data_IF_442470083744
#
_entry.id   IF_442470083744
#
_cell.length_a   1.000
_cell.length_b   1.000
_cell.length_c   1.000
_cell.angle_alpha   90.00
_cell.angle_beta   90.00
_cell.angle_gamma   90.00
#
_symmetry.space_group_name_H-M   'P 1'
#
loop_
_entity.id
_entity.type
_entity.pdbx_description
1 polymer ?
#
# COMPACT_ATOMS: atom_id res chain seq x y z
N UNK A 1 11.33 -24.64 -24.97
CA UNK A 1 12.31 -25.14 -24.43
C UNK A 1 13.06 -23.63 -23.95
N UNK A 2 12.63 -22.87 -22.55
CA UNK A 2 12.89 -21.46 -21.96
C UNK A 2 14.63 -21.42 -21.66
N UNK A 3 14.78 -20.58 -21.70
CA UNK A 3 16.55 -20.08 -21.43
C UNK A 3 16.20 -20.20 -20.35
N UNK A 4 16.93 -21.13 -19.33
CA UNK A 4 17.50 -20.73 -17.78
C UNK A 4 18.29 -20.07 -17.92
N UNK A 5 17.83 -18.82 -17.20
CA UNK A 5 19.05 -17.74 -16.65
C UNK A 5 20.16 -18.55 -17.18
N UNK A 6 21.30 -17.60 -17.56
CA UNK A 6 22.29 -17.81 -17.66
C UNK A 6 23.14 -17.46 -16.26
N UNK A 7 23.72 -18.24 -15.37
CA UNK A 7 24.67 -17.13 -14.59
C UNK A 7 25.26 -16.26 -14.91
N UNK A 8 24.90 -14.62 -14.29
CA UNK A 8 25.33 -13.72 -14.24
C UNK A 8 27.01 -13.69 -14.37
N UNK A 9 27.64 -13.20 -15.58
CA UNK A 9 28.73 -13.32 -16.45
C UNK A 9 29.92 -12.85 -14.82
N UNK A 10 30.93 -13.40 -14.42
CA UNK A 10 31.07 -13.28 -12.90
C UNK A 10 31.90 -11.91 -12.80
N UNK A 11 32.46 -11.34 -13.97
CA UNK A 11 33.23 -10.04 -14.48
C UNK A 11 32.16 -8.96 -14.31
N UNK A 12 31.04 -8.66 -13.79
CA UNK A 12 30.46 -7.66 -14.16
C UNK A 12 29.98 -7.32 -12.01
N UNK A 13 30.48 -6.11 -12.19
CA UNK A 13 30.05 -4.96 -10.97
C UNK A 13 28.55 -5.10 -10.73
N UNK A 14 28.44 -5.88 -9.49
CA UNK A 14 26.59 -5.25 -8.76
C UNK A 14 26.73 -3.89 -9.08
N UNK A 15 25.49 -3.88 -9.22
CA UNK A 15 24.25 -2.26 -9.02
C UNK A 15 24.61 -1.56 -7.31
N UNK A 16 23.98 -3.15 -6.85
CA UNK A 16 23.80 -2.65 -5.37
C UNK A 16 24.31 -3.92 -4.85
N UNK A 17 25.39 -3.41 -3.32
CA UNK A 17 25.94 -4.21 -2.64
C UNK A 17 24.95 -5.12 -1.70
N UNK A 18 24.98 -5.43 -0.87
CA UNK A 18 24.43 -6.55 -0.08
C UNK A 18 23.85 -5.46 1.56
N UNK A 19 25.05 -4.57 1.59
CA UNK A 19 24.67 -3.46 2.71
C UNK A 19 23.78 -2.24 1.96
N UNK A 20 23.47 -2.02 0.79
CA UNK A 20 23.14 -1.38 -0.04
C UNK A 20 21.67 -1.19 0.18
N UNK A 21 21.65 -2.82 -0.03
CA UNK A 21 20.04 -3.59 -0.31
C UNK A 21 19.37 -3.70 1.65
N UNK A 22 20.10 -4.05 2.63
CA UNK A 22 19.52 -4.12 3.63
C UNK A 22 19.66 -2.69 4.17
N UNK A 23 20.31 -1.89 3.96
CA UNK A 23 20.07 -0.12 4.42
C UNK A 23 18.90 0.38 3.34
N UNK A 24 18.15 -0.29 2.23
CA UNK A 24 17.04 0.72 1.92
C UNK A 24 15.81 -0.30 2.78
N UNK A 25 15.91 -1.30 2.71
CA UNK A 25 14.92 -1.82 3.03
C UNK A 25 14.55 -2.28 4.58
N UNK A 26 15.58 -1.94 5.25
CA UNK A 26 15.71 -1.98 7.33
C UNK A 26 14.53 -0.82 7.42
N UNK A 27 14.85 0.71 7.21
CA UNK A 27 13.95 1.55 7.52
C UNK A 27 12.33 1.48 6.79
N UNK A 28 12.18 -0.19 5.55
CA UNK A 28 11.05 0.24 5.30
C UNK A 28 10.39 -0.79 5.99
N UNK A 29 11.02 -1.64 6.52
CA UNK A 29 9.86 -2.68 7.63
C UNK A 29 9.83 -1.43 8.74
N UNK A 30 10.89 -0.67 9.22
CA UNK A 30 10.55 0.21 10.30
C UNK A 30 9.27 0.98 10.19
N UNK A 31 9.32 1.69 9.09
CA UNK A 31 8.04 2.55 8.31
C UNK A 31 6.34 1.65 8.38
N UNK A 32 6.85 0.31 7.96
CA UNK A 32 5.74 -0.21 7.79
C UNK A 32 4.90 -0.71 9.40
N UNK A 33 6.19 -1.15 9.93
CA UNK A 33 5.52 -1.65 11.37
C UNK A 33 5.07 -0.47 12.28
N UNK A 34 5.56 0.68 12.13
CA UNK A 34 5.27 2.07 12.68
C UNK A 34 3.68 2.28 12.54
N UNK A 35 3.85 1.95 10.68
CA UNK A 35 1.97 2.61 10.45
C UNK A 35 1.37 1.99 11.03
N UNK A 36 1.53 0.23 11.05
CA UNK A 36 -0.08 -0.52 11.93
C UNK A 36 0.38 0.01 13.21
N UNK A 37 0.99 0.25 14.35
CA UNK A 37 1.67 0.23 15.61
C UNK A 37 0.47 1.53 15.65
N UNK A 38 1.00 3.05 14.98
CA UNK A 38 0.29 3.94 15.25
C UNK A 38 -1.26 3.90 14.90
N UNK A 39 -1.41 3.21 13.49
CA UNK A 39 -2.98 2.75 13.48
C UNK A 39 -3.79 2.23 14.63
N UNK A 40 -3.46 1.15 15.16
CA UNK A 40 -3.74 1.25 16.62
C UNK A 40 -3.76 1.80 17.43
N UNK A 41 -2.95 2.46 18.09
CA UNK A 41 -3.04 3.32 18.74
C UNK A 41 -4.13 4.59 18.42
N UNK A 42 -4.14 5.15 17.55
CA UNK A 42 -5.60 5.58 17.06
C UNK A 42 -7.22 5.12 17.22
N UNK A 43 -7.33 3.79 16.57
CA UNK A 43 -8.36 3.61 17.02
C UNK A 43 -8.55 3.48 18.43
N UNK A 44 -7.66 2.90 19.10
CA UNK A 44 -7.70 3.20 21.00
C UNK A 44 -8.35 4.54 21.21
N UNK A 45 -7.21 5.34 20.81
CA UNK A 45 -7.78 6.53 21.25
C UNK A 45 -9.38 7.44 20.59
N UNK A 46 -9.82 6.75 19.47
CA UNK A 46 -10.90 7.18 18.95
C UNK A 46 -12.33 6.83 19.88
N UNK A 47 -11.81 5.53 20.31
CA UNK A 47 -12.58 4.63 21.42
C UNK A 47 -13.08 5.67 22.56
N UNK A 48 -12.05 6.10 23.26
CA UNK A 48 -12.39 7.03 24.04
C UNK A 48 -12.98 8.38 23.86
N UNK A 49 -13.74 8.46 22.91
CA UNK A 49 -14.35 9.37 22.09
C UNK A 49 -15.58 9.19 22.53
N UNK A 50 -16.17 8.00 21.62
CA UNK A 50 -17.71 7.65 22.19
C UNK A 50 -18.05 6.73 20.37
N UNK A 51 -18.85 6.05 20.51
CA UNK A 51 -19.89 5.09 19.41
C UNK A 51 -20.09 6.14 18.09
N UNK A 52 -20.27 7.09 18.98
CA UNK A 52 -20.44 8.16 17.42
C UNK A 52 -19.57 8.11 16.47
N UNK A 53 -18.27 8.46 17.26
CA UNK A 53 -16.75 9.06 16.57
C UNK A 53 -16.13 8.21 16.01
N UNK A 54 -16.69 6.67 16.60
CA UNK A 54 -15.47 5.21 16.30
C UNK A 54 -16.28 4.95 15.17
N UNK A 55 -17.57 5.42 14.87
CA UNK A 55 -18.47 5.11 12.98
C UNK A 55 -18.13 6.45 12.44
N UNK A 56 -17.94 7.47 13.16
CA UNK A 56 -18.07 8.57 12.08
C UNK A 56 -15.94 8.29 11.18
N UNK A 57 -15.79 7.63 12.62
CA UNK A 57 -14.24 7.58 11.81
C UNK A 57 -14.51 6.62 10.71
N UNK A 58 -14.90 5.53 11.27
CA UNK A 58 -14.38 4.02 10.25
C UNK A 58 -15.31 4.49 8.95
N UNK A 59 -16.54 5.15 9.14
CA UNK A 59 -17.05 5.27 7.58
C UNK A 59 -16.10 6.24 6.77
N UNK A 60 -15.39 7.51 7.24
CA UNK A 60 -14.72 7.52 6.57
C UNK A 60 -13.40 7.73 5.66
N UNK A 61 -12.57 6.41 7.13
CA UNK A 61 -11.61 6.14 6.70
C UNK A 61 -11.65 5.12 5.65
N UNK A 62 -12.85 4.62 5.59
CA UNK A 62 -13.25 3.39 4.39
C UNK A 62 -12.75 4.53 2.72
N UNK A 63 -13.53 5.45 2.61
CA UNK A 63 -13.28 6.47 1.84
C UNK A 63 -11.35 6.86 2.10
N UNK A 64 -11.20 7.59 2.54
CA UNK A 64 -9.77 7.87 3.01
C UNK A 64 -8.50 6.83 2.74
N UNK A 65 -8.92 5.49 2.97
CA UNK A 65 -7.75 4.45 2.65
C UNK A 65 -7.81 4.30 1.30
N UNK A 66 -9.12 3.93 0.14
CA UNK A 66 -9.03 3.93 -0.59
C UNK A 66 -8.19 5.03 -1.68
N UNK A 67 -8.67 6.08 -1.52
CA UNK A 67 -7.64 7.43 -2.24
C UNK A 67 -6.13 7.18 -1.83
N UNK A 68 -5.52 6.89 -0.08
CA UNK A 68 -4.42 6.69 0.09
C UNK A 68 -3.63 5.12 -0.87
N UNK A 69 -4.46 4.20 -0.88
CA UNK A 69 -3.70 3.41 -1.69
C UNK A 69 -3.99 3.66 -3.15
N UNK A 70 -4.52 4.17 -3.67
CA UNK A 70 -4.58 4.90 -5.14
C UNK A 70 -3.12 5.90 -5.46
N UNK A 71 -3.28 6.77 -4.73
CA UNK A 71 -2.22 7.78 -4.76
C UNK A 71 -0.95 6.85 -4.05
N UNK A 72 -0.48 6.17 -3.46
CA UNK A 72 0.55 5.49 -3.21
C UNK A 72 0.93 4.19 -4.24
N UNK A 73 0.07 4.19 -5.07
CA UNK A 73 0.54 3.22 -5.73
C UNK A 73 0.64 4.16 -6.86
N UNK A 74 0.32 4.88 -7.57
CA UNK A 74 0.68 5.46 -8.64
C UNK A 74 2.11 6.84 -8.06
N UNK A 75 2.11 7.24 -6.76
CA UNK A 75 3.78 7.41 -6.53
C UNK A 75 4.64 6.17 -6.61
N UNK A 76 4.05 5.00 -6.35
CA UNK A 76 5.56 4.34 -6.42
C UNK A 76 5.30 3.85 -7.68
N UNK A 77 4.59 4.15 -8.85
CA UNK A 77 4.74 3.70 -10.12
C UNK A 77 5.23 4.75 -10.84
N UNK A 78 5.01 5.92 -10.74
CA UNK A 78 5.65 7.03 -11.16
C UNK A 78 6.96 7.36 -10.97
N UNK A 79 7.42 7.15 -9.64
CA UNK A 79 8.76 6.74 -9.04
C UNK A 79 9.65 5.88 -9.88
N UNK A 80 9.04 4.82 -10.82
CA UNK A 80 9.61 3.90 -10.91
C UNK A 80 9.94 4.12 -12.37
N UNK A 81 9.28 5.43 -12.88
CA UNK A 81 9.88 6.07 -14.02
C UNK A 81 10.94 6.82 -13.93
N UNK A 82 10.96 7.54 -12.81
CA UNK A 82 12.37 8.32 -12.74
C UNK A 82 13.83 7.65 -12.28
N UNK A 83 13.03 6.76 -11.58
CA UNK A 83 14.10 5.00 -11.39
C UNK A 83 14.59 4.45 -12.64
N UNK A 84 14.06 4.37 -13.28
CA UNK A 84 14.64 4.08 -14.75
C UNK A 84 15.24 5.39 -15.94
N UNK A 85 15.27 6.03 -15.22
CA UNK A 85 16.29 7.28 -15.87
C UNK A 85 17.34 7.35 -14.81
N UNK A 86 17.21 7.50 -13.56
CA UNK A 86 18.36 7.32 -12.90
C UNK A 86 19.48 6.07 -13.46
N UNK A 87 18.79 5.04 -13.85
CA UNK A 87 19.71 3.50 -14.25
C UNK A 87 20.25 4.07 -15.15
N UNK A 88 18.96 4.90 -16.22
CA UNK A 88 20.03 5.23 -17.81
C UNK A 88 21.37 6.21 -17.39
N UNK A 89 21.45 6.58 -16.85
CA UNK A 89 22.36 7.77 -16.30
C UNK A 89 21.59 9.51 -16.60
N UNK A 90 20.51 9.61 -17.06
CA UNK A 90 20.16 10.81 -17.08
C UNK A 90 19.16 11.59 -15.95
N UNK A 91 20.37 12.62 -15.42
CA UNK A 91 20.09 13.23 -14.13
C UNK A 91 19.05 14.52 -14.47
N UNK A 92 19.15 14.77 -15.81
CA UNK A 92 17.84 16.00 -16.01
C UNK A 92 16.41 15.33 -16.39
N UNK A 93 16.33 14.11 -17.21
CA UNK A 93 14.96 13.69 -16.91
C UNK A 93 14.43 12.94 -15.74
N UNK A 94 15.52 12.14 -15.13
CA UNK A 94 15.06 11.77 -13.57
C UNK A 94 14.70 12.94 -12.91
N UNK A 95 15.10 14.56 -12.74
CA UNK A 95 14.39 15.29 -12.25
C UNK A 95 12.99 15.65 -12.43
N UNK A 96 12.93 15.77 -14.07
CA UNK A 96 11.93 16.28 -14.38
C UNK A 96 10.62 15.38 -14.51
N UNK A 97 11.61 13.86 -14.30
CA UNK A 97 10.44 12.86 -14.02
C UNK A 97 9.89 12.76 -12.62
N UNK A 98 10.70 13.42 -11.74
CA UNK A 98 10.44 13.74 -10.24
C UNK A 98 9.18 15.34 -10.05
N UNK A 99 9.57 15.71 -10.81
CA UNK A 99 8.87 17.44 -10.84
C UNK A 99 7.35 16.69 -11.85
N UNK A 100 7.06 16.12 -12.62
CA UNK A 100 6.06 15.77 -13.12
C UNK A 100 5.05 14.80 -12.24
N UNK A 101 5.66 14.01 -11.86
CA UNK A 101 4.61 12.95 -10.54
C UNK A 101 4.51 13.43 -9.31
N UNK A 102 5.02 14.94 -8.71
CA UNK A 102 4.66 15.63 -7.84
C UNK A 102 3.67 16.45 -8.26
N UNK A 103 3.82 17.16 -9.34
CA UNK A 103 3.00 17.96 -9.94
C UNK A 103 1.74 17.08 -9.85
N UNK A 104 1.72 16.15 -10.58
CA UNK A 104 0.41 15.26 -11.11
C UNK A 104 -0.06 14.94 -9.50
N UNK A 105 0.66 14.39 -9.01
CA UNK A 105 0.18 13.50 -7.77
C UNK A 105 -0.84 14.89 -6.78
N UNK A 106 -0.20 16.13 -6.69
CA UNK A 106 -0.93 17.17 -5.99
C UNK A 106 -2.30 17.75 -6.84
N UNK A 107 -1.88 18.07 -8.56
CA UNK A 107 -3.22 18.27 -9.29
C UNK A 107 -4.55 17.24 -9.06
N UNK A 108 -3.96 16.28 -9.50
CA UNK A 108 -4.96 15.14 -9.56
C UNK A 108 -5.47 15.00 -7.95
N UNK A 109 -4.57 15.34 -6.49
CA UNK A 109 -5.37 14.95 -5.54
C UNK A 109 -6.18 15.92 -5.20
N UNK A 110 -5.74 17.18 -5.65
CA UNK A 110 -6.68 18.59 -5.54
C UNK A 110 -8.20 18.33 -5.70
N UNK A 111 -7.92 18.02 -6.93
CA UNK A 111 -9.15 17.34 -8.23
C UNK A 111 -10.29 16.45 -7.59
N UNK A 112 -10.08 15.29 -7.04
CA UNK A 112 -10.56 14.59 -6.39
C UNK A 112 -11.23 14.85 -4.75
N UNK A 113 -10.55 16.03 -4.43
CA UNK A 113 -10.73 16.88 -3.18
C UNK A 113 -11.59 17.11 -3.12
N UNK A 114 -11.69 18.26 -4.14
CA UNK A 114 -12.82 19.09 -4.87
C UNK A 114 -14.19 18.76 -5.31
N UNK A 115 -14.04 16.99 -6.35
CA UNK A 115 -15.02 16.27 -6.38
C UNK A 115 -15.89 15.56 -5.11
N UNK A 116 -14.90 15.42 -4.31
CA UNK A 116 -15.57 14.81 -2.80
C UNK A 116 -15.93 15.74 -1.99
N UNK A 117 -15.84 16.95 -2.21
CA UNK A 117 -16.12 18.27 -1.03
C UNK A 117 -17.46 18.37 -2.15
N UNK A 118 -17.89 18.54 -3.24
CA UNK A 118 -18.76 18.78 -4.11
C UNK A 118 -19.62 18.00 -3.90
N UNK A 119 -19.65 16.66 -4.08
CA UNK A 119 -20.41 15.58 -3.77
C UNK A 119 -21.06 15.09 -2.62
N UNK A 120 -20.50 15.64 -1.43
CA UNK A 120 -20.11 15.00 -0.31
C UNK A 120 -21.57 14.42 0.27
N UNK A 121 -22.63 15.23 0.22
CA UNK A 121 -23.91 14.99 0.99
C UNK A 121 -24.24 13.50 0.06
N UNK A 122 -24.34 13.91 -1.56
CA UNK A 122 -24.69 12.53 -2.15
C UNK A 122 -23.50 11.28 -1.39
N UNK A 123 -22.61 11.51 -1.38
CA UNK A 123 -21.46 10.00 -1.34
C UNK A 123 -21.91 9.86 0.24
N UNK A 124 -22.02 10.73 1.21
CA UNK A 124 -22.35 10.25 2.77
C UNK A 124 -24.10 9.41 2.54
N UNK A 125 -24.85 9.98 1.80
CA UNK A 125 -25.92 9.59 2.05
C UNK A 125 -25.90 8.37 1.39
N UNK A 126 -25.20 8.04 0.09
CA UNK A 126 -25.43 7.24 -0.92
C UNK A 126 -24.90 5.73 0.17
N UNK A 127 -23.32 5.82 -0.01
CA UNK A 127 -22.53 4.88 1.23
C UNK A 127 -23.14 4.79 2.49
N UNK A 128 -23.87 5.37 3.14
CA UNK A 128 -24.58 5.32 4.60
C UNK A 128 -25.44 5.29 4.93
N UNK A 129 -26.63 5.65 3.86
CA UNK A 129 -27.93 5.65 3.97
C UNK A 129 -28.92 6.31 5.04
N UNK A 130 -29.24 6.11 6.17
CA UNK A 130 -30.09 7.02 7.38
C UNK A 130 -29.07 6.36 8.31
N UNK A 131 -27.93 6.65 8.95
CA UNK A 131 -27.20 6.62 10.18
C UNK A 131 -28.00 8.00 10.85
N UNK A 132 -27.84 7.53 12.59
CA UNK A 132 -28.28 8.51 13.45
C UNK A 132 -27.48 9.69 13.23
N UNK A 133 -28.61 10.92 13.36
CA UNK A 133 -28.19 12.60 13.05
C UNK A 133 -26.87 12.34 13.94
N UNK A 134 -26.44 12.55 15.42
CA UNK A 134 -25.12 12.79 15.95
C UNK A 134 -23.83 11.91 15.29
N UNK A 135 -23.88 10.68 15.31
CA UNK A 135 -23.24 9.93 13.47
C UNK A 135 -22.88 10.99 12.63
N UNK A 136 -23.88 11.35 12.15
CA UNK A 136 -23.89 11.66 11.00
C UNK A 136 -23.39 13.60 10.93
N UNK A 137 -23.74 14.14 11.66
CA UNK A 137 -22.70 14.76 12.92
C UNK A 137 -21.23 15.26 12.72
N UNK A 138 -21.29 14.04 13.30
CA UNK A 138 -19.48 13.36 13.37
C UNK A 138 -19.05 12.81 12.70
N UNK A 139 -19.24 12.50 11.39
CA UNK A 139 -18.60 12.01 9.87
C UNK A 139 -19.15 13.10 9.31
N UNK A 140 -19.75 14.64 9.31
CA UNK A 140 -19.45 15.20 8.48
C UNK A 140 -17.96 16.22 8.69
N UNK A 141 -18.05 16.48 10.39
CA UNK A 141 -16.92 16.79 10.89
C UNK A 141 -15.46 16.04 10.47
N UNK A 142 -15.39 14.92 10.81
CA UNK A 142 -14.21 14.13 10.37
C UNK A 142 -13.71 14.55 9.13
N UNK A 143 -15.04 14.42 7.68
CA UNK A 143 -14.77 14.31 6.61
C UNK A 143 -14.09 15.56 6.12
N UNK A 144 -14.70 16.09 6.53
CA UNK A 144 -13.76 17.76 5.93
C UNK A 144 -12.67 17.98 6.11
N UNK A 145 -12.04 17.71 7.68
CA UNK A 145 -10.49 17.67 7.58
C UNK A 145 -10.15 16.50 7.06
N UNK A 146 -10.29 15.37 7.25
CA UNK A 146 -9.19 13.88 6.37
C UNK A 146 -9.39 14.01 4.67
N UNK A 147 -10.47 14.69 4.47
CA UNK A 147 -10.44 14.72 2.78
C UNK A 147 -9.60 15.74 2.50
N UNK A 148 -9.46 17.10 3.53
CA UNK A 148 -8.53 18.22 3.41
C UNK A 148 -7.15 17.63 3.16
N UNK A 149 -6.78 16.43 3.96
CA UNK A 149 -5.62 15.75 3.98
C UNK A 149 -4.83 15.31 3.32
N UNK A 150 -5.68 14.73 2.24
CA UNK A 150 -5.34 13.88 0.66
C UNK A 150 -4.78 14.10 0.40
N UNK A 151 -4.26 16.03 -0.18
CA UNK A 151 -3.23 16.56 -0.72
C UNK A 151 -2.22 16.12 -0.36
N UNK A 152 -2.36 16.52 1.12
CA UNK A 152 -0.94 16.45 2.16
C UNK A 152 -0.12 14.76 2.15
N UNK A 153 -0.88 13.63 2.09
CA UNK A 153 -0.57 12.43 2.06
C UNK A 153 0.14 11.75 0.71
N UNK A 154 -0.82 12.23 -0.16
CA UNK A 154 -0.11 11.78 -2.14
C UNK A 154 1.07 12.58 -1.94
N UNK A 155 1.34 13.68 -1.76
CA UNK A 155 2.40 14.89 -1.93
C UNK A 155 3.64 13.98 -1.16
N UNK A 156 3.30 13.26 0.07
CA UNK A 156 4.11 12.77 0.88
C UNK A 156 4.47 11.21 0.51
N UNK A 157 3.37 10.56 -0.31
CA UNK A 157 3.75 9.70 -1.16
C UNK A 157 4.89 9.41 -2.10
N UNK A 158 4.50 10.76 -2.86
CA UNK A 158 5.90 11.46 -3.73
C UNK A 158 6.95 11.44 -3.72
N UNK A 159 6.84 12.22 -2.61
CA UNK A 159 8.18 12.57 -2.11
C UNK A 159 9.44 10.92 -1.79
N UNK A 160 8.05 10.74 -0.43
CA UNK A 160 9.18 9.37 -0.22
C UNK A 160 8.92 7.91 -1.15
N UNK A 161 8.54 7.82 -2.42
CA UNK A 161 8.97 6.89 -3.35
C UNK A 161 9.97 7.42 -4.12
N UNK A 162 10.24 9.03 -4.24
CA UNK A 162 11.49 9.33 -4.88
C UNK A 162 12.83 9.51 -3.92
N UNK A 163 12.51 9.35 -2.90
CA UNK A 163 13.82 9.37 -1.93
C UNK A 163 14.14 7.88 -1.99
N UNK A 164 13.11 6.84 -1.75
CA UNK A 164 13.11 5.29 -1.81
C UNK A 164 13.60 4.63 -2.96
N UNK A 165 13.37 5.79 -4.51
CA UNK A 165 14.46 5.29 -5.32
C UNK A 165 15.75 5.69 -5.50
N UNK A 166 15.90 6.72 -5.03
CA UNK A 166 17.00 7.31 -4.87
C UNK A 166 18.30 5.76 -3.62
N UNK A 167 17.65 5.31 -3.21
CA UNK A 167 18.12 4.52 -2.14
C UNK A 167 17.95 5.32 -0.61
N UNK A 168 17.17 6.34 -0.51
CA UNK A 168 16.99 7.06 0.69
C UNK A 168 15.99 6.46 1.68
N UNK A 169 15.73 5.49 1.78
CA UNK A 169 14.71 4.80 2.40
C UNK A 169 14.83 5.94 3.63
N UNK A 170 16.01 5.52 4.74
CA UNK A 170 16.06 6.47 5.70
C UNK A 170 15.32 7.76 6.42
N UNK A 171 15.07 8.90 4.85
CA UNK A 171 14.33 9.95 4.76
C UNK A 171 12.73 9.85 4.67
N UNK A 172 12.19 8.67 3.86
CA UNK A 172 11.14 8.54 4.16
C UNK A 172 10.57 7.97 5.65
N UNK A 173 11.34 7.13 5.80
CA UNK A 173 11.35 6.71 7.60
C UNK A 173 11.03 7.72 8.80
N UNK A 174 12.07 8.70 8.83
CA UNK A 174 12.47 9.64 9.44
C UNK A 174 11.35 10.73 9.44
N UNK A 175 10.70 10.99 8.30
CA UNK A 175 9.55 11.97 7.66
C UNK A 175 8.26 11.44 8.51
N UNK A 176 8.23 9.49 8.17
CA UNK A 176 6.99 9.18 8.89
C UNK A 176 7.00 9.47 9.74
N UNK A 177 8.15 9.58 11.09
CA UNK A 177 8.08 8.81 12.40
C UNK A 177 7.56 10.36 12.83
N UNK A 178 7.95 11.89 12.11
CA UNK A 178 7.73 12.56 12.45
C UNK A 178 6.42 12.84 12.26
N UNK A 179 5.66 12.65 11.13
CA UNK A 179 4.13 12.68 10.87
C UNK A 179 3.29 11.70 11.90
N UNK A 180 3.60 10.83 12.23
CA UNK A 180 2.94 9.96 13.21
C UNK A 180 3.43 11.04 14.71
N UNK A 181 4.31 11.18 15.04
CA UNK A 181 4.59 11.33 16.22
C UNK A 181 3.67 12.97 16.07
N UNK A 182 3.48 14.16 15.61
CA UNK A 182 2.76 14.72 15.49
C UNK A 182 1.06 14.46 15.72
N UNK A 183 0.68 13.09 15.01
CA UNK A 183 -0.46 13.07 14.76
C UNK A 183 -1.21 12.05 16.18
N UNK A 184 -0.15 11.42 16.90
CA UNK A 184 -0.52 10.16 18.00
C UNK A 184 -0.20 11.55 19.14
N UNK A 185 0.43 12.92 19.32
CA UNK A 185 0.39 13.60 20.32
C UNK A 185 -0.41 14.44 20.23
N UNK A 186 -0.76 14.95 18.77
CA UNK A 186 -2.02 16.16 18.55
C UNK A 186 -3.24 15.20 19.26
N UNK A 187 -3.47 14.36 18.43
CA UNK A 187 -4.64 13.53 18.89
C UNK A 187 -4.76 13.15 20.39
N UNK A 188 -3.90 12.77 21.43
CA UNK A 188 -4.00 13.03 22.76
C UNK A 188 -4.09 14.04 23.26
N UNK A 189 -3.45 15.79 22.67
CA UNK A 189 -3.38 16.95 23.67
C UNK A 189 -4.91 17.48 23.48
N UNK A 190 -5.65 17.22 21.76
CA UNK A 190 -6.83 17.78 21.55
C UNK A 190 -8.00 16.57 22.35
N UNK A 191 -8.19 15.29 22.15
CA UNK A 191 -8.63 14.49 23.40
C UNK A 191 -8.37 14.80 24.42
N UNK A 192 -7.21 14.52 24.99
CA UNK A 192 -7.48 14.78 26.08
C UNK A 192 -7.10 15.83 27.30
N UNK A 193 -6.42 16.73 26.68
CA UNK A 193 -5.97 18.08 27.10
C UNK A 193 -7.20 19.40 26.85
N UNK A 194 -7.82 19.18 25.41
CA UNK A 194 -9.53 19.98 25.11
C UNK A 194 -10.32 19.64 25.00
N UNK A 195 -10.85 18.05 25.22
CA UNK A 195 -11.64 17.70 25.35
C UNK A 195 -12.47 17.52 24.27
N UNK A 196 -11.50 17.75 23.56
CA UNK A 196 -12.32 17.58 21.44
C UNK A 196 -13.15 16.45 21.59
N UNK A 197 -13.83 16.28 20.65
CA UNK A 197 -15.11 15.15 20.51
C UNK A 197 -13.96 14.80 18.90
N UNK A 198 -14.58 14.25 17.78
CA UNK A 198 -13.91 13.50 16.37
C UNK A 198 -12.99 14.57 15.91
N UNK A 199 -13.34 16.16 15.87
CA UNK A 199 -12.62 16.92 15.82
C UNK A 199 -10.89 16.87 16.36
N UNK A 200 -11.05 16.40 17.17
CA UNK A 200 -9.50 16.00 18.12
C UNK A 200 -8.64 15.19 17.29
N UNK A 201 -9.49 14.26 16.34
CA UNK A 201 -8.78 13.41 15.46
C UNK A 201 -8.00 13.60 14.66
N UNK A 202 -9.41 14.17 13.94
CA UNK A 202 -9.60 14.75 12.48
C UNK A 202 -8.26 16.11 12.04
N UNK A 203 -8.26 16.94 12.81
CA UNK A 203 -7.25 18.37 13.25
C UNK A 203 -5.51 17.11 13.16
N UNK A 204 -4.95 16.72 13.77
CA UNK A 204 -3.94 16.24 14.05
C UNK A 204 -3.49 15.33 12.59
N UNK A 205 -4.68 14.98 12.26
CA UNK A 205 -4.35 14.22 10.94
C UNK A 205 -4.31 14.89 9.51
N UNK A 206 -5.26 16.20 9.58
CA UNK A 206 -4.85 17.73 8.69
C UNK A 206 -3.51 17.75 8.73
N UNK A 207 -3.29 18.46 9.57
CA UNK A 207 -1.67 18.75 10.29
C UNK A 207 -0.75 18.06 10.18
N UNK A 208 -0.77 17.28 10.50
CA UNK A 208 0.82 15.63 10.16
C UNK A 208 1.00 15.42 8.70
N UNK A 209 -0.19 14.92 7.68
CA UNK A 209 -0.04 15.08 6.35
C UNK A 209 0.31 16.38 5.87
N UNK A 210 0.00 17.29 5.94
CA UNK A 210 0.34 18.50 5.72
C UNK A 210 1.55 18.93 6.19
N UNK A 211 2.39 18.74 7.38
CA UNK A 211 3.83 18.86 8.11
C UNK A 211 4.38 17.87 6.80
N UNK A 212 3.99 16.75 6.72
CA UNK A 212 4.95 15.81 6.07
C UNK A 212 5.15 15.99 4.67
N UNK A 213 3.92 16.50 4.11
CA UNK A 213 4.52 16.93 2.87
C UNK A 213 5.56 18.08 2.71
N UNK A 214 5.26 19.17 3.31
CA UNK A 214 5.97 20.52 3.26
C UNK A 214 7.34 19.71 3.65
N UNK A 215 7.52 18.92 4.57
CA UNK A 215 9.06 18.57 4.98
C UNK A 215 9.28 17.43 3.61
N UNK A 216 8.98 16.71 3.24
CA UNK A 216 9.71 15.86 2.35
C UNK A 216 9.61 16.69 1.27
N UNK A 217 8.68 17.42 0.43
CA UNK A 217 8.90 18.50 -0.53
C UNK A 217 10.15 19.57 -0.19
N UNK A 218 10.50 19.72 1.00
CA UNK A 218 11.36 20.53 0.82
C UNK A 218 12.88 20.25 1.17
N UNK A 219 12.81 18.95 1.80
CA UNK A 219 14.41 18.14 1.29
C UNK A 219 14.47 17.66 -0.19
N UNK A 220 13.67 17.20 -1.12
CA UNK A 220 13.59 17.58 -2.13
C UNK A 220 14.44 18.67 -3.06
N UNK A 221 14.31 19.48 -2.48
CA UNK A 221 14.63 20.91 -3.22
C UNK A 221 16.23 20.66 -3.23
N UNK A 222 16.92 20.08 -2.16
CA UNK A 222 18.13 19.67 -1.88
C UNK A 222 19.18 19.53 -3.60
N UNK A 223 20.10 20.45 -3.88
CA UNK A 223 20.61 20.23 -5.05
C UNK A 223 21.46 19.04 -5.36
N UNK A 224 22.63 18.71 -3.97
CA UNK A 224 23.40 17.96 -3.69
C UNK A 224 22.34 16.42 -4.21
N UNK A 225 21.48 16.31 -4.09
CA UNK A 225 20.44 15.10 -4.36
C UNK A 225 20.73 14.86 -6.14
N UNK A 226 20.93 13.07 -6.32
CA UNK A 226 21.02 12.88 -7.54
C UNK A 226 19.31 12.73 -8.41
N UNK A 227 18.58 13.00 -7.67
CA UNK A 227 16.83 13.44 -8.17
C UNK A 227 16.73 14.83 -6.86
N UNK A 228 16.66 15.39 -7.53
CA UNK A 228 15.83 17.09 -6.39
C UNK A 228 15.28 17.80 -8.03
N UNK A 229 13.99 18.40 -6.83
CA UNK A 229 13.18 19.20 -7.69
C UNK A 229 13.92 20.81 -8.04
N UNK A 230 13.74 21.16 -9.07
CA UNK A 230 14.10 22.66 -9.87
C UNK A 230 12.93 23.65 -9.27
N UNK A 231 13.29 24.76 -9.36
CA UNK A 231 13.14 25.48 -9.52
C UNK A 231 11.29 26.26 -9.57
N UNK A 232 10.56 26.08 -8.98
CA UNK A 232 9.05 25.95 -9.41
C UNK A 232 8.37 26.82 -10.09
N UNK A 233 9.37 28.35 -10.64
CA UNK A 233 9.17 28.97 -12.02
C UNK A 233 9.44 28.48 -13.30
N UNK A 234 10.40 27.98 -13.53
CA UNK A 234 10.27 26.67 -14.79
C UNK A 234 9.94 25.41 -15.27
N UNK A 235 8.91 25.21 -14.42
CA UNK A 235 8.18 24.12 -14.28
C UNK A 235 7.47 24.70 -15.85
N UNK A 236 7.18 23.71 -16.54
CA UNK A 236 6.95 23.25 -17.73
C UNK A 236 6.17 21.23 -18.06
N UNK A 237 5.02 21.12 -18.21
CA UNK A 237 4.51 20.12 -18.39
C UNK A 237 5.38 19.14 -19.54
N UNK A 238 5.64 18.34 -19.11
CA UNK A 238 6.53 17.24 -20.86
C UNK A 238 5.58 15.98 -20.46
N UNK A 239 5.06 16.38 -21.91
CA UNK A 239 3.91 15.62 -21.83
C UNK A 239 4.30 13.93 -22.71
N UNK A 240 5.68 13.91 -22.71
CA UNK A 240 6.36 12.39 -22.80
C UNK A 240 6.57 11.97 -21.15
N UNK A 241 7.16 12.60 -21.00
CA UNK A 241 7.19 11.99 -19.57
C UNK A 241 5.84 11.95 -18.48
N UNK A 242 5.34 12.56 -18.96
CA UNK A 242 3.52 12.64 -18.11
C UNK A 242 2.85 11.01 -18.65
N UNK A 243 2.92 11.27 -19.83
CA UNK A 243 2.49 9.83 -20.73
C UNK A 243 3.43 8.41 -19.81
N UNK A 244 5.00 8.50 -19.83
CA UNK A 244 5.17 7.74 -19.07
C UNK A 244 4.90 7.02 -17.80
N UNK A 245 4.63 8.00 -17.05
CA UNK A 245 4.26 8.43 -15.63
C UNK A 245 2.56 7.92 -15.61
N UNK A 246 1.92 8.37 -16.35
CA UNK A 246 0.46 7.42 -16.88
C UNK A 246 0.23 6.05 -16.84
N UNK A 247 1.21 5.86 -17.64
CA UNK A 247 1.49 4.45 -18.52
C UNK A 247 1.27 3.37 -17.11
N UNK A 248 2.46 3.65 -16.05
CA UNK A 248 2.70 2.91 -14.80
C UNK A 248 1.75 3.45 -13.57
N UNK A 249 1.39 4.43 -13.70
CA UNK A 249 0.93 5.16 -11.97
C UNK A 249 -1.07 4.70 -12.36
N UNK A 250 -1.28 5.12 -13.37
CA UNK A 250 -2.59 4.70 -13.50
C UNK A 250 -2.82 3.59 -13.64
N UNK A 251 -2.36 2.52 -14.07
CA UNK A 251 -2.76 1.43 -14.35
C UNK A 251 -2.37 0.60 -12.95
N UNK A 252 -1.50 1.18 -12.34
CA UNK A 252 -1.49 0.45 -10.16
C UNK A 252 -2.59 1.66 -9.35
N UNK A 253 -2.44 2.52 -9.61
CA UNK A 253 -3.80 3.57 -9.25
C UNK A 253 -4.77 2.32 -9.49
N UNK A 254 -5.66 2.23 -10.31
CA UNK A 254 -7.00 1.44 -10.33
C UNK A 254 -6.85 -0.27 -10.45
N UNK A 255 -5.17 -0.49 -9.77
CA UNK A 255 -5.43 -2.24 -9.76
C UNK A 255 -5.59 -2.38 -7.98
N UNK A 256 -5.30 -1.12 -7.38
CA UNK A 256 -5.24 -0.74 -6.10
C UNK A 256 -6.79 -0.28 -5.12
N UNK A 257 -7.36 0.32 -6.64
CA UNK A 257 -8.94 0.89 -6.36
C UNK A 257 -9.78 -0.38 -6.39
N UNK A 258 -9.65 -0.83 -7.47
CA UNK A 258 -10.25 -2.09 -7.69
C UNK A 258 -10.06 -3.34 -6.63
N UNK A 259 -8.87 -3.33 -6.09
CA UNK A 259 -8.91 -4.53 -4.62
C UNK A 259 -9.66 -4.02 -3.82
N UNK A 260 -9.73 -2.72 -3.39
CA UNK A 260 -10.62 -2.21 -2.57
C UNK A 260 -11.98 -2.41 -2.37
N UNK A 261 -12.30 -2.17 -3.69
CA UNK A 261 -13.58 -2.36 -4.30
C UNK A 261 -13.99 -4.00 -3.73
N UNK A 262 -13.02 -5.13 -4.11
CA UNK A 262 -13.59 -5.99 -4.30
C UNK A 262 -13.59 -6.76 -2.34
N UNK A 263 -12.85 -5.99 -1.95
CA UNK A 263 -13.02 -6.10 -0.04
C UNK A 263 -14.23 -5.79 0.02
N UNK A 264 -14.65 -4.55 -0.44
CA UNK A 264 -16.01 -4.24 0.24
C UNK A 264 -16.91 -5.26 0.07
N UNK A 265 -17.22 -5.82 -1.26
CA UNK A 265 -18.02 -6.91 -1.87
C UNK A 265 -18.14 -7.86 -1.18
N UNK A 266 -16.81 -8.36 -0.85
CA UNK A 266 -16.64 -9.69 0.39
C UNK A 266 -17.02 -9.63 1.73
N UNK A 267 -16.78 -8.06 1.96
CA UNK A 267 -17.23 -7.74 3.37
C UNK A 267 -18.65 -7.84 3.78
N UNK A 268 -19.14 -7.16 2.24
CA UNK A 268 -21.17 -7.22 2.26
C UNK A 268 -21.25 -8.92 2.73
N UNK A 269 -20.34 -9.65 1.60
CA UNK A 269 -21.06 -11.37 1.82
C UNK A 269 -21.20 -11.92 2.95
N UNK A 270 -19.87 -11.19 3.52
CA UNK A 270 -19.24 -12.52 5.21
C UNK A 270 -20.30 -11.44 6.14
N UNK A 271 -21.09 -10.45 6.13
CA UNK A 271 -22.09 -9.94 7.06
C UNK A 271 -23.54 -10.67 6.61
N UNK A 272 -23.34 -11.65 6.07
CA UNK A 272 -24.20 -12.81 5.80
C UNK A 272 -24.34 -13.78 6.57
N UNK A 273 -23.34 -14.40 7.06
CA UNK A 273 -23.29 -14.95 7.49
C UNK A 273 -22.84 -14.82 9.20
N UNK A 274 -23.49 -14.10 9.36
CA UNK A 274 -23.48 -13.50 10.93
C UNK A 274 -22.57 -13.04 11.72
N UNK A 275 -22.64 -12.66 13.29
CA UNK A 275 -21.98 -11.79 13.73
C UNK A 275 -20.73 -12.34 13.78
N UNK A 276 -20.57 -13.54 14.66
CA UNK A 276 -19.41 -14.53 14.98
C UNK A 276 -18.30 -14.43 13.25
N UNK A 277 -19.02 -14.49 12.09
CA UNK A 277 -17.94 -14.25 11.25
C UNK A 277 -17.66 -12.91 10.64
N UNK A 278 -18.36 -11.89 11.17
CA UNK A 278 -17.94 -10.77 10.80
C UNK A 278 -16.84 -10.63 12.59
N UNK A 279 -16.98 -11.05 13.36
CA UNK A 279 -15.96 -10.53 14.39
C UNK A 279 -14.84 -11.49 14.09
N UNK A 280 -14.67 -12.64 13.44
CA UNK A 280 -13.78 -13.39 13.03
C UNK A 280 -12.93 -12.39 12.07
N UNK A 281 -13.71 -11.98 10.90
CA UNK A 281 -13.04 -11.48 10.02
C UNK A 281 -12.48 -9.98 10.10
N UNK A 282 -12.67 -9.23 11.27
CA UNK A 282 -12.19 -8.00 11.66
C UNK A 282 -10.80 -8.51 12.39
N UNK A 283 -10.86 -9.70 13.06
CA UNK A 283 -9.46 -10.19 13.93
C UNK A 283 -9.02 -10.43 12.53
N UNK A 284 -9.01 -11.25 12.05
CA UNK A 284 -8.32 -11.89 11.14
C UNK A 284 -7.80 -10.88 9.78
N UNK A 285 -8.62 -10.17 9.83
CA UNK A 285 -7.82 -8.39 9.23
C UNK A 285 -6.79 -7.94 9.84
N UNK A 286 -7.09 -7.53 10.94
CA UNK A 286 -6.25 -7.14 11.64
C UNK A 286 -4.84 -7.71 12.24
N UNK A 287 -4.73 -8.91 11.90
CA UNK A 287 -3.99 -10.13 11.86
C UNK A 287 -3.17 -9.89 10.83
N UNK A 288 -3.97 -10.17 9.70
CA UNK A 288 -3.26 -9.98 8.26
C UNK A 288 -2.59 -9.06 7.86
N UNK A 289 -2.85 -7.18 8.59
CA UNK A 289 -1.70 -6.68 8.31
C UNK A 289 -0.44 -6.81 9.13
N UNK A 290 -0.16 -7.60 10.42
CA UNK A 290 0.29 -8.01 11.02
C UNK A 290 1.77 -9.16 9.88
N UNK A 291 1.12 -10.16 9.45
CA UNK A 291 1.34 -10.89 8.72
C UNK A 291 1.92 -10.54 7.16
N UNK A 292 1.70 -9.11 6.93
CA UNK A 292 2.12 -9.63 5.48
C UNK A 292 3.07 -7.82 5.38
N UNK A 293 3.19 -6.86 6.81
CA UNK A 293 3.97 -6.01 6.32
C UNK A 293 5.47 -5.87 6.01
N UNK A 294 6.40 -7.17 6.69
CA UNK A 294 7.20 -7.39 5.88
C UNK A 294 7.48 -7.40 4.20
N UNK A 295 6.21 -8.23 4.12
CA UNK A 295 6.75 -8.74 2.49
C UNK A 295 6.21 -7.13 1.52
N UNK A 296 5.32 -6.29 2.41
CA UNK A 296 5.08 -4.93 1.82
C UNK A 296 6.12 -4.00 1.82
N UNK A 297 6.55 -4.02 2.67
CA UNK A 297 8.08 -3.10 2.69
C UNK A 297 9.08 -3.33 1.90
N UNK A 298 9.67 -4.98 1.79
CA UNK A 298 11.12 -5.41 1.00
C UNK A 298 9.88 -5.29 -0.72
N UNK A 299 8.92 -5.28 -0.33
CA UNK A 299 8.57 -5.21 -2.17
C UNK A 299 8.42 -3.72 -2.45
N UNK A 300 8.59 -2.75 -1.61
CA UNK A 300 8.89 -1.18 -2.12
C UNK A 300 10.22 -1.29 -2.25
N UNK A 301 10.92 -1.52 -1.91
CA UNK A 301 12.78 -1.56 -2.09
C UNK A 301 13.29 -2.20 -3.28
N UNK A 302 12.31 -3.33 -3.17
CA UNK A 302 12.54 -4.00 -4.66
C UNK A 302 12.19 -3.40 -5.69
N UNK A 303 11.52 -2.47 -5.33
CA UNK A 303 10.47 -1.64 -6.84
C UNK A 303 11.49 -0.34 -6.63
N UNK A 304 12.17 -0.22 -6.12
CA UNK A 304 13.56 0.88 -6.15
C UNK A 304 14.57 0.19 -7.01
N UNK A 305 14.85 -0.41 -6.54
CA UNK A 305 16.29 -1.53 -6.85
C UNK A 305 15.76 -1.84 -8.72
N UNK A 306 14.69 -2.47 -8.97
CA UNK A 306 14.37 -2.85 -10.53
C UNK A 306 14.19 -1.91 -11.27
N UNK A 307 13.75 -0.96 -11.13
CA UNK A 307 13.33 0.46 -11.64
C UNK A 307 14.90 1.04 -12.40
N UNK A 308 15.67 0.86 -11.31
CA UNK A 308 17.32 1.57 -12.09
C UNK A 308 17.67 0.40 -12.84
N UNK A 309 17.59 -1.12 -12.22
CA UNK A 309 18.67 -2.12 -13.39
C UNK A 309 18.27 -2.36 -14.32
N UNK A 310 16.62 -1.86 -14.35
CA UNK A 310 15.20 -1.95 -15.74
C UNK A 310 16.18 -0.66 -16.71
N UNK A 311 16.08 0.09 -16.45
CA UNK A 311 16.67 1.53 -17.04
C UNK A 311 18.15 1.27 -17.20
N UNK A 312 19.27 0.62 -16.40
CA UNK A 312 20.52 1.12 -16.98
C UNK A 312 20.60 -0.51 -18.04
N UNK A 313 19.28 -1.07 -18.46
CA UNK A 313 19.40 -2.38 -19.10
C UNK A 313 20.18 -3.32 -18.67
N UNK A 314 20.12 -3.41 -17.52
CA UNK A 314 21.12 -4.48 -16.98
C UNK A 314 19.66 -5.77 -16.05
N UNK A 315 19.01 -6.67 -17.15
CA UNK A 315 17.98 -7.12 -17.12
C UNK A 315 18.32 -8.43 -15.99
N UNK A 316 19.91 -8.93 -16.16
CA UNK A 316 20.26 -10.03 -15.34
C UNK A 316 20.53 -9.60 -13.99
N UNK A 317 20.58 -8.80 -13.65
CA UNK A 317 21.08 -7.84 -12.05
C UNK A 317 19.46 -7.94 -11.80
N UNK A 318 18.76 -7.49 -12.28
CA UNK A 318 17.42 -6.95 -11.60
C UNK A 318 16.50 -8.70 -11.56
N UNK A 319 16.89 -9.38 -12.07
CA UNK A 319 16.48 -10.92 -12.31
C UNK A 319 17.75 -11.69 -10.56
N UNK A 320 19.00 -11.50 -10.35
CA UNK A 320 19.43 -11.72 -9.85
C UNK A 320 18.82 -11.38 -8.06
N UNK A 321 18.83 -9.50 -8.17
CA UNK A 321 18.34 -9.35 -6.92
C UNK A 321 16.60 -9.48 -6.71
N UNK A 322 15.54 -9.88 -7.78
CA UNK A 322 14.77 -10.29 -7.46
C UNK A 322 14.31 -11.85 -6.35
N UNK A 323 15.56 -12.92 -7.09
CA UNK A 323 15.94 -14.10 -6.60
C UNK A 323 15.88 -13.71 -5.27
N UNK A 324 17.47 -12.95 -4.77
CA UNK A 324 17.72 -13.17 -3.56
C UNK A 324 17.13 -12.35 -2.75
N UNK A 325 16.26 -10.98 -2.56
CA UNK A 325 15.29 -10.61 -1.99
C UNK A 325 14.09 -11.48 -1.89
N UNK A 326 13.74 -11.98 -2.71
CA UNK A 326 12.42 -13.02 -2.33
C UNK A 326 12.81 -14.23 -1.50
N UNK A 327 14.76 -14.73 -1.69
CA UNK A 327 14.66 -15.18 -0.59
C UNK A 327 14.59 -14.98 0.99
N UNK A 328 15.51 -13.71 0.84
CA UNK A 328 15.26 -12.75 2.01
C UNK A 328 13.72 -12.61 2.38
N UNK A 329 13.10 -12.31 1.84
CA UNK A 329 11.67 -12.22 2.06
C UNK A 329 10.87 -13.33 2.82
N UNK A 330 10.74 -13.90 2.18
CA UNK A 330 10.60 -16.32 2.56
C UNK A 330 11.10 -15.73 4.32
N UNK A 331 12.57 -16.23 4.33
CA UNK A 331 12.58 -16.01 5.73
C UNK A 331 11.95 -15.27 6.88
N UNK A 332 12.10 -14.21 6.33
CA UNK A 332 11.26 -12.97 7.46
C UNK A 332 10.00 -12.86 7.25
N UNK A 333 9.34 -13.23 6.20
CA UNK A 333 7.52 -13.59 6.37
C UNK A 333 7.66 -15.10 7.36
N UNK A 334 8.41 -16.01 6.89
CA UNK A 334 8.24 -17.55 7.96
C UNK A 334 8.21 -16.82 9.43
N UNK A 335 9.19 -15.79 9.76
CA UNK A 335 9.91 -15.87 11.10
C UNK A 335 8.77 -14.84 11.70
N UNK A 336 8.05 -13.80 11.11
CA UNK A 336 7.09 -12.89 11.31
C UNK A 336 5.73 -13.62 11.86
N UNK A 337 5.44 -15.10 10.73
CA UNK A 337 4.08 -15.91 10.57
C UNK A 337 4.03 -16.55 11.95
N UNK A 338 5.52 -17.48 11.80
CA UNK A 338 5.28 -18.08 12.78
C UNK A 338 5.64 -17.95 13.94
N UNK A 339 5.75 -16.56 14.45
CA UNK A 339 6.07 -16.25 15.28
C UNK A 339 4.02 -15.47 16.03
N UNK A 340 3.60 -15.11 14.98
CA UNK A 340 2.23 -14.58 15.65
C UNK A 340 1.42 -16.12 15.64
N UNK A 341 1.58 -17.00 14.83
CA UNK A 341 1.21 -18.30 14.72
C UNK A 341 1.34 -18.67 16.35
N UNK A 342 2.49 -18.80 16.96
CA UNK A 342 2.83 -19.26 18.21
C UNK A 342 2.13 -18.22 19.32
N UNK A 343 2.08 -16.78 18.96
CA UNK A 343 1.10 -15.84 19.82
C UNK A 343 -0.24 -16.03 19.78
N UNK A 344 -0.70 -16.86 19.23
CA UNK A 344 -2.16 -16.89 18.59
C UNK A 344 -2.93 -17.08 19.65
N UNK A 345 -3.09 -18.37 20.68
CA UNK A 345 -3.66 -18.16 21.84
C UNK A 345 -3.46 -17.28 22.93
N UNK A 346 -2.27 -16.50 23.10
CA UNK A 346 -2.22 -14.99 23.79
C UNK A 346 -3.19 -13.96 23.05
N UNK A 347 -3.64 -13.75 21.96
CA UNK A 347 -3.83 -13.02 20.70
C UNK A 347 -5.79 -12.98 21.08
N UNK A 348 -5.76 -14.04 21.02
CA UNK A 348 -7.67 -14.48 21.02
C UNK A 348 -7.77 -14.41 22.80
N UNK A 349 -6.79 -14.20 23.59
CA UNK A 349 -7.34 -14.20 25.25
C UNK A 349 -7.45 -12.41 25.44
N UNK A 350 -6.41 -11.99 24.72
CA UNK A 350 -6.81 -10.49 24.72
C UNK A 350 -8.23 -10.15 24.08
N UNK A 351 -8.68 -10.92 22.80
CA UNK A 351 -9.90 -10.05 22.09
C UNK A 351 -10.88 -10.33 22.74
N UNK A 352 -11.44 -11.73 23.86
CA UNK A 352 -12.38 -12.09 24.63
C UNK A 352 -13.40 -12.05 24.15
N UNK A 353 -13.53 -12.83 23.02
CA UNK A 353 -14.60 -13.04 22.05
C UNK A 353 -15.20 -14.23 22.82
N UNK A 354 -17.08 -14.40 21.79
CA UNK A 354 -17.04 -15.40 22.17
C UNK A 354 -16.53 -16.96 21.36
N UNK A 355 -16.74 -18.15 22.00
CA UNK A 355 -16.15 -19.65 21.33
C UNK A 355 -16.21 -19.64 20.01
N UNK A 356 -17.34 -19.69 19.33
CA UNK A 356 -17.31 -20.02 18.14
C UNK A 356 -16.57 -18.67 17.35
N UNK A 357 -16.66 -17.29 17.36
CA UNK A 357 -16.03 -15.91 16.93
C UNK A 357 -14.17 -16.66 17.07
N UNK A 358 -14.01 -17.19 18.30
CA UNK A 358 -12.77 -17.34 18.47
C UNK A 358 -12.21 -18.44 17.40
N UNK A 359 -12.87 -19.82 17.61
CA UNK A 359 -12.65 -20.76 16.49
C UNK A 359 -12.48 -20.30 15.04
N UNK A 360 -13.76 -19.50 14.81
CA UNK A 360 -13.52 -19.07 13.20
C UNK A 360 -12.16 -17.67 12.87
N UNK A 361 -12.12 -16.92 13.85
CA UNK A 361 -10.83 -16.41 13.95
C UNK A 361 -9.35 -16.94 14.06
N UNK A 362 -9.36 -17.86 14.61
CA UNK A 362 -8.42 -18.89 14.86
C UNK A 362 -8.05 -19.44 13.38
N UNK A 363 -9.05 -19.83 12.74
CA UNK A 363 -9.02 -20.72 11.42
C UNK A 363 -8.65 -19.89 10.28
N UNK A 364 -9.37 -19.23 10.27
CA UNK A 364 -9.29 -18.07 9.29
C UNK A 364 -7.66 -17.24 9.15
N UNK A 365 -7.13 -17.04 10.59
CA UNK A 365 -5.49 -16.38 10.87
C UNK A 365 -4.66 -17.44 10.31
N UNK A 366 -4.87 -18.89 10.44
CA UNK A 366 -3.88 -19.96 10.12
C UNK A 366 -4.01 -20.24 8.94
N UNK A 367 -5.21 -20.17 8.02
CA UNK A 367 -4.93 -20.45 6.68
C UNK A 367 -4.16 -19.23 6.08
N UNK A 368 -4.09 -17.53 6.71
CA UNK A 368 -3.74 -16.20 6.06
C UNK A 368 -2.20 -16.77 6.41
N UNK A 369 -2.33 -16.97 7.53
CA UNK A 369 -0.42 -17.07 8.32
C UNK A 369 0.49 -17.88 7.42
N UNK A 370 -0.16 -19.50 6.89
CA UNK A 370 0.56 -20.57 6.53
C UNK A 370 0.89 -20.04 5.05
N UNK A 371 -0.24 -19.25 4.66
CA UNK A 371 -0.44 -19.21 2.73
C UNK A 371 0.25 -17.89 2.56
N UNK A 372 0.53 -17.30 4.00
CA UNK A 372 1.46 -16.36 3.77
C UNK A 372 2.92 -16.38 3.99
N UNK A 373 3.43 -17.72 4.44
CA UNK A 373 4.80 -17.76 4.39
C UNK A 373 5.14 -18.33 2.92
N UNK A 374 4.16 -19.20 2.25
CA UNK A 374 4.39 -19.91 0.98
C UNK A 374 4.17 -19.47 -0.71
N UNK A 375 2.80 -18.79 -0.25
CA UNK A 375 2.44 -18.26 -1.44
C UNK A 375 2.26 -16.70 -1.86
N UNK A 376 2.00 -16.14 -0.67
CA UNK A 376 1.94 -14.35 -1.09
C UNK A 376 3.15 -14.17 -1.52
N UNK A 377 4.79 -14.27 -1.24
CA UNK A 377 5.46 -13.60 -2.27
C UNK A 377 5.62 -13.97 -3.25
N UNK A 378 4.89 -15.12 -4.54
CA UNK A 378 5.07 -14.89 -5.57
C UNK A 378 3.60 -14.17 -6.24
N UNK A 379 2.78 -14.07 -4.79
CA UNK A 379 1.83 -13.15 -5.90
C UNK A 379 1.98 -12.02 -5.31
N UNK A 380 2.78 -11.18 -5.24
CA UNK A 380 2.66 -9.84 -4.75
C UNK A 380 3.89 -9.06 -4.77
N UNK A 381 5.17 -10.06 -4.91
CA UNK A 381 6.23 -9.62 -5.13
C UNK A 381 6.72 -9.38 -6.51
N UNK A 382 6.18 -10.81 -7.36
CA UNK A 382 6.52 -10.76 -8.64
C UNK A 382 5.88 -9.90 -9.41
N UNK A 383 4.35 -9.31 -9.19
CA UNK A 383 3.92 -8.27 -9.62
C UNK A 383 4.42 -6.76 -9.49
N UNK A 384 4.94 -6.74 -8.11
CA UNK A 384 5.77 -5.67 -7.60
C UNK A 384 6.64 -5.55 -8.71
N UNK A 385 8.05 -6.51 -9.11
CA UNK A 385 9.01 -6.60 -9.98
C UNK A 385 8.18 -6.03 -11.49
N UNK A 386 7.38 -6.40 -12.12
CA UNK A 386 7.23 -6.61 -13.31
C UNK A 386 6.31 -5.16 -13.36
N UNK A 387 5.37 -4.13 -12.60
CA UNK A 387 5.28 -3.16 -12.70
C UNK A 387 6.64 -1.73 -12.62
N UNK A 388 7.47 -2.57 -11.32
CA UNK A 388 8.73 -1.36 -11.49
C UNK A 388 9.60 -1.56 -13.28
N UNK A 389 9.17 -2.74 -13.76
CA UNK A 389 9.74 -2.98 -15.03
C UNK A 389 8.91 -2.26 -16.34
N UNK A 390 7.54 -1.68 -15.97
CA UNK A 390 7.18 -1.05 -16.92
C UNK A 390 5.53 -1.90 -16.69
N UNK A 391 5.71 -2.65 -16.80
CA UNK A 391 4.65 -3.92 -17.53
C UNK A 391 3.30 -3.79 -16.51
N UNK A 392 3.07 -2.76 -16.47
CA UNK A 392 2.09 -2.63 -14.86
C UNK A 392 0.53 -2.71 -15.82
N UNK A 393 0.52 -2.74 -16.90
CA UNK A 393 -1.07 -3.11 -17.95
C UNK A 393 -1.26 -4.40 -17.49
N UNK A 394 -0.07 -5.22 -17.47
CA UNK A 394 -0.45 -7.04 -17.31
C UNK A 394 -0.83 -6.89 -16.13
N UNK A 395 -0.11 -6.32 -14.98
CA UNK A 395 -0.45 -6.66 -13.89
C UNK A 395 -1.63 -6.37 -13.02
N UNK A 396 -1.66 -4.87 -13.59
CA UNK A 396 -3.47 -4.31 -13.19
C UNK A 396 -4.47 -5.27 -14.17
N UNK A 397 -4.43 -6.03 -15.27
CA UNK A 397 -5.59 -6.67 -15.87
C UNK A 397 -5.75 -8.14 -15.16
N UNK A 398 -4.75 -8.59 -15.07
CA UNK A 398 -3.99 -10.17 -14.24
C UNK A 398 -4.37 -9.51 -12.91
N UNK A 399 -4.77 -8.74 -11.89
CA UNK A 399 -4.72 -9.04 -10.72
C UNK A 399 -6.15 -8.24 -10.56
N UNK A 400 -6.67 -7.23 -11.19
CA UNK A 400 -8.39 -6.99 -11.82
C UNK A 400 -9.01 -8.68 -11.64
N UNK A 401 -8.51 -9.77 -12.93
CA UNK A 401 -9.12 -10.36 -13.59
C UNK A 401 -9.47 -11.22 -12.10
N UNK A 402 -8.00 -12.09 -11.29
CA UNK A 402 -8.63 -12.80 -10.77
C UNK A 402 -9.05 -12.36 -9.01
N UNK A 403 -8.85 -11.21 -8.80
CA UNK A 403 -9.75 -10.86 -7.42
C UNK A 403 -11.17 -11.06 -7.82
N UNK A 404 -11.95 -9.97 -9.03
CA UNK A 404 -13.23 -10.41 -9.46
C UNK A 404 -13.49 -12.28 -10.19
N UNK A 405 -13.19 -12.99 -10.72
CA UNK A 405 -13.42 -14.05 -11.34
C UNK A 405 -12.68 -15.06 -10.13
N UNK A 406 -11.86 -14.92 -10.03
CA UNK A 406 -11.21 -16.25 -8.81
C UNK A 406 -11.76 -15.82 -7.33
N UNK A 407 -11.20 -14.82 -6.67
CA UNK A 407 -11.50 -14.53 -5.34
C UNK A 407 -12.76 -14.52 -5.07
N UNK A 408 -13.46 -13.40 -5.72
CA UNK A 408 -15.12 -12.96 -5.17
C UNK A 408 -15.94 -13.91 -5.72
N UNK A 409 -15.89 -14.53 -7.16
CA UNK A 409 -16.79 -15.35 -7.47
C UNK A 409 -16.69 -16.78 -6.41
N UNK A 410 -15.30 -17.22 -6.32
CA UNK A 410 -15.29 -18.52 -5.37
C UNK A 410 -15.66 -17.98 -3.69
N UNK A 411 -15.16 -16.97 -3.17
CA UNK A 411 -16.00 -16.86 -2.20
C UNK A 411 -17.30 -17.00 -1.88
N UNK A 412 -18.39 -16.71 -3.42
CA UNK A 412 -19.69 -16.72 -3.11
C UNK A 412 -19.55 -18.05 -3.12
N UNK A 413 -19.21 -18.92 -4.44
CA UNK A 413 -19.52 -20.62 -3.95
C UNK A 413 -18.84 -20.83 -2.99
N UNK A 414 -17.67 -20.88 -2.21
CA UNK A 414 -17.66 -21.68 -0.91
C UNK A 414 -17.85 -21.75 0.29
N UNK A 415 -18.58 -19.99 0.21
CA UNK A 415 -18.96 -18.91 1.60
C UNK A 415 -20.14 -19.50 1.79
N UNK A 416 -21.11 -19.03 0.46
CA UNK A 416 -22.45 -19.09 0.28
C UNK A 416 -23.41 -20.40 0.09
N UNK A 417 -22.42 -20.51 -0.95
CA UNK A 417 -23.39 -21.97 -1.77
C UNK A 417 -22.88 -23.17 -1.12
N UNK A 418 -21.86 -23.78 -0.83
CA UNK A 418 -21.21 -24.72 -0.08
C UNK A 418 -21.26 -24.52 1.66
N UNK A 419 -21.67 -23.30 1.74
CA UNK A 419 -22.01 -23.27 3.27
C UNK A 419 -20.51 -23.24 4.35
N UNK A 420 -19.56 -23.38 3.70
CA UNK A 420 -18.26 -22.98 4.32
C UNK A 420 -18.35 -21.08 5.28
N UNK A 421 -18.83 -20.77 5.19
CA UNK A 421 -18.79 -19.24 5.71
C UNK A 421 -17.91 -18.22 5.45
N UNK A 422 -17.37 -17.87 6.34
CA UNK A 422 -16.46 -16.94 6.22
C UNK A 422 -14.88 -17.42 6.11
N UNK A 423 -14.61 -18.90 5.99
CA UNK A 423 -13.50 -20.01 6.42
C UNK A 423 -13.65 -20.11 4.89
N UNK A 424 -14.82 -20.23 3.80
CA UNK A 424 -15.16 -20.55 2.93
C UNK A 424 -14.26 -19.24 1.78
N UNK A 425 -14.56 -17.97 2.08
CA UNK A 425 -14.10 -16.60 1.70
C UNK A 425 -12.59 -16.76 1.57
N UNK A 426 -12.22 -16.87 3.03
CA UNK A 426 -10.50 -16.80 3.36
C UNK A 426 -9.38 -17.73 2.69
N UNK A 427 -10.56 -19.15 2.49
CA UNK A 427 -9.36 -20.19 1.53
C UNK A 427 -9.86 -19.83 0.07
N UNK A 428 -10.75 -19.16 -0.62
CA UNK A 428 -10.95 -18.27 -1.64
C UNK A 428 -9.56 -17.37 -1.66
N UNK A 429 -9.59 -16.47 -0.54
CA UNK A 429 -8.58 -15.39 -0.78
C UNK A 429 -6.93 -16.05 -0.74
N UNK A 430 -6.73 -16.38 -0.08
CA UNK A 430 -5.44 -16.48 0.47
C UNK A 430 -4.37 -17.66 -0.16
N UNK A 431 -5.41 -18.91 -0.42
CA UNK A 431 -4.92 -20.39 -0.94
C UNK A 431 -5.23 -20.06 -2.65
N UNK A 432 -6.77 -19.92 -3.23
CA UNK A 432 -7.16 -20.26 -4.51
C UNK A 432 -6.77 -18.92 -5.49
N UNK A 433 -6.77 -17.81 -4.87
CA UNK A 433 -6.49 -16.03 -5.89
C UNK A 433 -5.06 -16.07 -5.48
N UNK A 434 -4.59 -16.12 -4.46
CA UNK A 434 -2.78 -16.01 -4.52
C UNK A 434 -2.26 -16.95 -4.95
N UNK A 435 -2.78 -18.59 -5.17
CA UNK A 435 -1.85 -19.07 -6.06
C UNK A 435 -2.09 -18.97 -7.14
N UNK A 436 -3.22 -19.23 -8.15
CA UNK A 436 -3.60 -18.33 -9.40
C UNK A 436 -2.83 -16.90 -9.72
N UNK A 437 -2.85 -16.39 -9.13
CA UNK A 437 -2.30 -14.68 -9.32
C UNK A 437 -0.73 -14.91 -9.36
N UNK A 438 -0.27 -15.94 -8.66
CA UNK A 438 1.24 -16.10 -8.37
C UNK A 438 1.86 -16.83 -9.62
N UNK A 439 0.94 -17.99 -10.03
CA UNK A 439 1.10 -18.83 -11.43
C UNK A 439 1.08 -17.78 -12.66
N UNK A 440 0.23 -17.06 -12.16
CA UNK A 440 0.12 -15.90 -14.08
C UNK A 440 1.35 -14.90 -14.03
N UNK A 441 1.73 -14.45 -12.68
CA UNK A 441 2.88 -13.43 -12.78
C UNK A 441 3.85 -13.82 -12.67
N UNK A 442 4.37 -15.40 -12.19
CA UNK A 442 5.21 -16.16 -12.74
C UNK A 442 5.88 -16.41 -14.23
N UNK A 443 4.70 -16.87 -14.86
CA UNK A 443 4.50 -17.08 -15.97
C UNK A 443 5.13 -15.93 -16.91
N UNK A 444 4.81 -14.96 -16.54
CA UNK A 444 4.69 -13.53 -17.53
C UNK A 444 6.43 -13.22 -16.93
N UNK A 445 6.60 -13.50 -16.04
CA UNK A 445 7.87 -12.74 -15.52
C UNK A 445 8.78 -13.87 -16.51
N UNK A 446 8.61 -15.62 -16.35
CA UNK A 446 9.53 -15.95 -17.62
C UNK A 446 9.41 -16.55 -18.61
N UNK A 447 8.36 -15.31 -19.39
CA UNK A 447 8.49 -14.73 -20.78
C UNK A 447 9.47 -14.47 -21.16
N UNK A 448 9.93 -13.21 -19.86
CA UNK A 448 11.06 -12.29 -20.61
C UNK A 448 10.16 -10.73 -21.41
N UNK A 449 9.12 -11.05 -21.58
CA UNK A 449 8.28 -9.79 -22.68
C UNK A 449 8.36 -8.51 -21.38
N UNK A 450 8.62 -8.35 -20.41
CA UNK A 450 9.11 -7.55 -19.35
C UNK A 450 10.19 -6.32 -19.48
N UNK A 451 10.81 -7.29 -20.08
CA UNK A 451 12.35 -6.51 -20.58
C UNK A 451 12.54 -5.67 -21.42
N UNK A 452 10.96 -5.74 -22.15
CA UNK A 452 10.73 -4.71 -23.49
C UNK A 452 9.97 -3.42 -23.09
N UNK A 453 9.42 -3.37 -21.44
CA UNK A 453 8.21 -2.74 -21.24
C UNK A 453 9.38 -1.48 -20.40
N UNK A 454 10.13 -1.09 -20.34
CA UNK A 454 10.86 -0.27 -19.61
C UNK A 454 10.19 0.79 -21.28
N UNK A 455 11.34 2.12 -20.24
CA UNK A 455 10.68 3.29 -21.11
C UNK A 455 11.69 3.17 -22.11
N UNK A 456 11.28 3.63 -23.31
CA UNK A 456 11.90 3.78 -24.57
C UNK A 456 12.28 5.47 -24.05
N UNK A 457 13.17 5.95 -24.68
CA UNK A 457 14.24 7.20 -25.11
C UNK A 457 13.61 7.49 -26.19
#
# INVERSE_FOLDING_TARGET
MGKLAAPVRADKEMMFTNRQLVALMWPLLLEQLLAITVGLADSLMVATVGDAAISAVSLVDSISNLMIYIFSAMATGGAAVAGQYIGQRQKEDACNAGQQLIALLGAVSIFFVALLYLFRTQILTVMFGHIEPDVMAATNTYYLYVMASIPGIALYNGGAALFRTMGHSDVSLKVSLLMNSINVIGNAVLIFGFGMDVAGVAIPTLVSRTVAAIVILSLLFNRDLMLHLSDIRGFRVDMRLMKNIFYIGVPSGVENGMFQLGRLVLFSLISTFGTASMVANAIGNTISNFNCFAGQAINLGLAAVVSQCVGAGEFDQARAYLRKIVKWTYGIMAAVNLTIIALLPLIMRVYNVSPEAEKLAVTVTLIHGISSIFIWVPAFMVPGFLRAAGDAKFTMLASMLTMWVVRVLLAYVLGKYMGYGVIGVWFAHAIVDWSVRGTIFFLRYRSGKWETMGIKT
#
